data_IF_705192678022
#
_entry.id   IF_705192678022
#
_cell.length_a   1.000
_cell.length_b   1.000
_cell.length_c   1.000
_cell.angle_alpha   90.00
_cell.angle_beta   90.00
_cell.angle_gamma   90.00
#
_symmetry.space_group_name_H-M   'P 1'
#
loop_
_entity.id
_entity.type
_entity.pdbx_description
1 polymer ?
#
# COMPACT_ATOMS: atom_id res chain seq x y z
N UNK A 1 -64.76 73.93 -10.95
CA UNK A 1 -63.81 73.89 -12.98
C UNK A 1 -63.32 72.43 -12.82
N UNK A 2 -63.83 71.75 -13.95
CA UNK A 2 -63.00 69.95 -14.25
C UNK A 2 -61.86 70.41 -14.88
N UNK A 3 -60.58 70.46 -14.29
CA UNK A 3 -59.38 69.68 -15.31
C UNK A 3 -59.33 68.44 -15.39
N UNK A 4 -59.66 67.80 -16.61
CA UNK A 4 -59.68 66.27 -17.04
C UNK A 4 -57.62 66.57 -17.26
N UNK A 5 -57.24 65.54 -16.38
CA UNK A 5 -55.87 64.96 -17.34
C UNK A 5 -55.51 64.20 -18.52
N UNK A 6 -54.77 65.29 -19.48
CA UNK A 6 -54.68 64.73 -20.61
C UNK A 6 -53.01 64.67 -21.05
N UNK A 7 -52.73 63.92 -20.49
CA UNK A 7 -51.72 63.23 -21.12
C UNK A 7 -51.22 61.89 -20.51
N UNK A 8 -50.94 60.50 -20.96
CA UNK A 8 -49.68 59.50 -19.80
C UNK A 8 -48.38 59.54 -19.41
N UNK A 9 -48.14 60.86 -20.12
CA UNK A 9 -46.50 61.09 -19.70
C UNK A 9 -45.98 61.54 -18.42
N UNK A 10 -47.28 62.66 -17.44
CA UNK A 10 -46.98 62.93 -16.55
C UNK A 10 -47.47 62.27 -15.20
N UNK A 11 -47.36 61.19 -15.07
CA UNK A 11 -47.75 60.08 -14.25
C UNK A 11 -46.50 59.21 -13.83
N UNK A 12 -45.92 59.48 -12.29
CA UNK A 12 -45.23 58.91 -11.84
C UNK A 12 -45.56 58.05 -10.77
N UNK A 13 -44.79 57.13 -10.82
CA UNK A 13 -45.08 55.86 -9.94
C UNK A 13 -45.69 56.24 -8.59
N UNK A 14 -46.16 56.16 -7.86
CA UNK A 14 -46.62 56.91 -5.97
C UNK A 14 -45.69 56.15 -5.16
N UNK A 15 -44.58 55.53 -5.42
CA UNK A 15 -43.74 54.97 -4.53
C UNK A 15 -42.63 56.36 -4.70
N UNK A 16 -42.47 57.13 -6.24
CA UNK A 16 -41.57 58.17 -6.41
C UNK A 16 -42.29 59.36 -5.53
N UNK A 17 -43.80 59.63 -6.06
CA UNK A 17 -44.72 60.32 -5.77
C UNK A 17 -44.21 60.78 -4.05
N UNK A 18 -44.52 59.62 -3.42
CA UNK A 18 -44.23 59.58 -2.08
C UNK A 18 -42.89 59.85 -1.38
N UNK A 19 -42.06 59.91 -2.06
CA UNK A 19 -39.88 60.44 -1.71
C UNK A 19 -40.59 61.72 -2.17
N UNK A 20 -41.37 62.39 -3.14
CA UNK A 20 -41.25 64.32 -3.19
C UNK A 20 -42.08 64.76 -2.05
N UNK A 21 -43.40 64.18 -1.54
CA UNK A 21 -44.14 64.85 -0.80
C UNK A 21 -43.77 64.27 0.76
N UNK A 22 -42.13 63.64 0.56
CA UNK A 22 -41.72 63.44 2.46
C UNK A 22 -42.56 62.40 2.85
N UNK A 23 -43.35 61.48 2.45
CA UNK A 23 -44.09 60.73 2.98
C UNK A 23 -43.83 59.19 2.81
N UNK A 24 -43.97 58.55 3.68
CA UNK A 24 -43.79 56.74 3.35
C UNK A 24 -44.66 56.35 2.58
N UNK A 25 -44.71 55.37 1.90
CA UNK A 25 -45.12 55.15 0.40
C UNK A 25 -46.61 53.80 0.59
N UNK A 26 -46.64 53.20 2.35
CA UNK A 26 -47.88 53.54 2.67
C UNK A 26 -48.64 54.46 3.31
N UNK A 27 -47.99 55.46 3.59
CA UNK A 27 -49.25 56.75 4.09
C UNK A 27 -49.86 57.11 2.34
N UNK A 28 -49.20 56.83 1.27
CA UNK A 28 -49.48 57.79 0.38
C UNK A 28 -50.65 56.29 -0.41
N UNK A 29 -50.26 55.45 -0.14
CA UNK A 29 -51.61 53.95 -0.65
C UNK A 29 -52.33 54.16 0.01
N UNK A 30 -52.32 54.56 1.29
CA UNK A 30 -53.73 54.68 2.72
C UNK A 30 -54.51 56.11 1.88
N UNK A 31 -53.61 57.28 1.47
CA UNK A 31 -54.27 58.56 0.87
C UNK A 31 -55.09 58.25 -0.58
N UNK A 32 -54.50 57.04 -1.39
CA UNK A 32 -55.20 56.50 -2.72
C UNK A 32 -56.39 55.54 -2.68
N UNK A 33 -56.62 54.81 -1.40
CA UNK A 33 -57.46 54.12 -0.86
C UNK A 33 -58.47 54.98 -0.35
N UNK A 34 -58.35 56.18 -0.12
CA UNK A 34 -59.26 57.26 0.38
C UNK A 34 -60.15 58.02 -0.15
N UNK A 35 -59.65 57.98 -1.37
CA UNK A 35 -59.61 58.64 -2.89
C UNK A 35 -59.16 59.93 -3.07
N UNK A 36 -57.89 60.43 -1.93
CA UNK A 36 -57.57 61.82 -1.96
C UNK A 36 -56.39 62.02 -3.26
N UNK A 37 -56.44 61.26 -3.80
CA UNK A 37 -55.02 61.48 -5.15
C UNK A 37 -56.01 61.56 -6.26
N UNK A 38 -55.87 61.68 -7.19
CA UNK A 38 -55.57 61.10 -8.53
C UNK A 38 -54.93 60.09 -9.35
N UNK A 39 -55.92 59.08 -9.17
CA UNK A 39 -54.81 58.34 -9.69
C UNK A 39 -55.50 57.46 -11.28
N UNK A 40 -53.98 57.02 -12.31
CA UNK A 40 -54.46 56.39 -13.78
C UNK A 40 -54.42 54.90 -13.33
N UNK A 41 -55.36 54.08 -13.86
CA UNK A 41 -55.58 52.93 -13.56
C UNK A 41 -54.76 52.14 -14.72
N UNK A 42 -53.55 51.79 -14.26
CA UNK A 42 -52.42 51.08 -15.62
C UNK A 42 -52.72 49.42 -15.33
N UNK A 43 -54.25 49.59 -16.50
CA UNK A 43 -53.88 47.98 -17.36
C UNK A 43 -52.85 47.33 -17.17
N UNK A 44 -52.53 46.40 -16.98
CA UNK A 44 -51.45 45.48 -17.08
C UNK A 44 -51.87 44.92 -18.40
N UNK A 45 -50.49 45.95 -19.34
CA UNK A 45 -50.42 45.15 -20.96
C UNK A 45 -49.98 43.82 -20.53
N UNK A 46 -50.37 42.81 -20.62
CA UNK A 46 -49.77 41.69 -20.61
C UNK A 46 -48.87 41.42 -21.70
N UNK A 47 -47.22 41.96 -20.91
CA UNK A 47 -45.99 41.86 -21.79
C UNK A 47 -45.98 39.96 -22.14
N UNK A 48 -46.32 40.34 -23.86
CA UNK A 48 -45.67 39.18 -24.49
C UNK A 48 -44.10 39.47 -24.51
N UNK A 49 -43.58 38.17 -24.12
CA UNK A 49 -42.12 38.34 -23.56
C UNK A 49 -41.84 37.35 -24.63
N UNK A 50 -40.78 38.09 -25.96
CA UNK A 50 -40.31 37.36 -27.19
C UNK A 50 -39.15 37.33 -26.91
N UNK A 51 -38.00 35.81 -26.40
CA UNK A 51 -36.64 36.25 -26.64
C UNK A 51 -36.21 35.78 -28.23
N UNK A 52 -35.27 36.52 -28.52
CA UNK A 52 -34.55 36.59 -30.24
C UNK A 52 -33.21 35.92 -29.49
N UNK A 53 -32.86 34.88 -30.39
CA UNK A 53 -31.63 34.12 -30.58
C UNK A 53 -30.61 34.71 -32.08
N UNK A 54 -29.44 34.76 -31.98
CA UNK A 54 -29.06 35.81 -32.72
C UNK A 54 -29.08 35.40 -34.33
N UNK A 55 -29.41 33.95 -34.64
CA UNK A 55 -29.96 33.88 -35.59
C UNK A 55 -30.76 32.60 -35.52
N UNK A 56 -32.28 33.68 -36.32
CA UNK A 56 -33.38 32.73 -36.18
C UNK A 56 -34.94 32.90 -36.26
N UNK A 57 -35.88 32.77 -36.33
CA UNK A 57 -37.01 33.58 -36.31
C UNK A 57 -38.05 33.44 -34.60
N UNK A 58 -38.49 34.75 -34.71
CA UNK A 58 -39.31 35.12 -33.33
C UNK A 58 -40.06 34.02 -33.04
N UNK A 59 -40.06 33.45 -31.95
CA UNK A 59 -41.18 32.87 -31.31
C UNK A 59 -41.93 33.03 -30.17
N UNK A 60 -43.28 33.25 -29.96
CA UNK A 60 -44.09 33.91 -28.27
C UNK A 60 -44.20 32.71 -27.50
N UNK A 61 -43.52 33.35 -26.47
CA UNK A 61 -43.68 32.16 -25.73
C UNK A 61 -45.05 31.88 -25.04
N UNK A 62 -45.45 31.39 -24.53
CA UNK A 62 -46.95 31.29 -23.87
C UNK A 62 -46.55 30.98 -22.28
N UNK A 63 -47.06 31.18 -20.84
CA UNK A 63 -46.45 31.22 -19.43
C UNK A 63 -46.41 29.65 -19.44
N UNK A 64 -47.07 28.72 -20.36
CA UNK A 64 -46.36 27.30 -20.19
C UNK A 64 -45.29 27.07 -20.25
N UNK A 65 -44.83 27.55 -21.44
CA UNK A 65 -43.56 27.14 -22.18
C UNK A 65 -42.52 27.78 -20.97
N UNK A 66 -42.99 28.78 -20.44
CA UNK A 66 -41.92 29.25 -19.44
C UNK A 66 -42.08 28.56 -17.81
N UNK A 67 -42.88 27.64 -17.81
CA UNK A 67 -42.76 26.98 -17.06
C UNK A 67 -42.50 25.00 -17.28
N UNK A 68 -42.32 25.31 -18.48
CA UNK A 68 -41.91 23.57 -18.88
C UNK A 68 -40.37 23.96 -19.48
N UNK A 69 -39.87 25.31 -19.29
CA UNK A 69 -39.04 25.47 -19.41
C UNK A 69 -37.91 25.36 -18.24
N UNK A 70 -38.42 25.84 -17.15
CA UNK A 70 -37.87 26.29 -15.73
C UNK A 70 -38.10 25.01 -14.69
N UNK A 71 -39.07 23.73 -14.95
CA UNK A 71 -39.40 22.72 -14.68
C UNK A 71 -39.00 21.54 -14.94
N UNK A 72 -38.81 21.62 -16.67
CA UNK A 72 -38.10 20.50 -17.21
C UNK A 72 -36.65 20.13 -17.08
N UNK A 73 -35.53 20.89 -16.01
CA UNK A 73 -34.53 20.55 -15.28
C UNK A 73 -35.11 19.79 -14.18
N UNK A 74 -34.93 17.95 -14.21
CA UNK A 74 -35.49 17.18 -12.73
C UNK A 74 -35.06 18.46 -11.53
N UNK A 75 -36.27 18.81 -10.85
CA UNK A 75 -36.08 19.53 -9.81
C UNK A 75 -34.92 18.64 -8.69
N UNK A 76 -34.06 19.44 -8.72
CA UNK A 76 -32.85 19.07 -7.89
C UNK A 76 -33.27 18.88 -6.54
N UNK A 77 -33.04 17.82 -6.17
CA UNK A 77 -33.72 17.42 -4.62
C UNK A 77 -32.67 18.41 -3.53
N UNK A 78 -33.57 19.34 -2.68
CA UNK A 78 -32.47 19.98 -1.62
C UNK A 78 -31.10 19.89 -2.20
N UNK A 79 -30.51 20.77 -2.61
CA UNK A 79 -28.79 20.70 -3.28
C UNK A 79 -27.97 20.03 -2.01
N UNK A 80 -28.18 20.29 -0.93
CA UNK A 80 -27.08 19.69 -0.17
C UNK A 80 -27.22 17.98 0.93
N UNK A 81 -28.11 17.60 0.61
CA UNK A 81 -28.89 16.07 1.15
C UNK A 81 -28.57 15.36 -0.11
N UNK A 82 -29.60 15.62 -0.70
CA UNK A 82 -29.30 14.81 -2.18
C UNK A 82 -27.96 14.59 -2.65
N UNK A 83 -27.59 15.44 -2.77
CA UNK A 83 -25.83 16.10 -3.40
C UNK A 83 -24.75 14.85 -2.20
N UNK A 84 -25.33 14.75 -0.95
CA UNK A 84 -24.29 14.07 0.18
C UNK A 84 -24.93 12.25 -0.16
N UNK A 85 -26.22 12.44 -0.42
CA UNK A 85 -26.83 10.73 -0.89
C UNK A 85 -26.36 10.38 -2.14
N UNK A 86 -25.80 11.36 -3.02
CA UNK A 86 -25.53 10.51 -4.02
C UNK A 86 -23.75 10.35 -4.23
N UNK A 87 -23.42 11.15 -3.49
CA UNK A 87 -21.59 11.18 -3.28
C UNK A 87 -21.52 9.84 -2.15
N UNK A 88 -23.17 9.30 -1.60
CA UNK A 88 -22.63 8.37 -0.57
C UNK A 88 -22.41 7.04 -1.27
N UNK A 89 -23.03 7.04 -2.11
CA UNK A 89 -24.13 6.24 -3.03
C UNK A 89 -22.97 5.09 -3.81
N UNK A 90 -22.08 6.74 -4.52
CA UNK A 90 -21.10 6.42 -5.28
C UNK A 90 -19.48 6.05 -4.80
N UNK A 91 -19.70 6.44 -3.66
CA UNK A 91 -18.81 6.08 -2.78
C UNK A 91 -18.74 4.39 -2.14
N UNK A 92 -20.02 4.43 -1.87
CA UNK A 92 -20.17 2.83 -1.43
C UNK A 92 -20.32 1.96 -2.82
N UNK A 93 -20.40 2.34 -4.08
CA UNK A 93 -20.29 1.48 -5.37
C UNK A 93 -18.49 1.50 -5.52
N UNK A 94 -18.02 2.53 -4.87
CA UNK A 94 -16.66 2.49 -5.53
C UNK A 94 -15.58 1.17 -4.30
N UNK A 95 -16.36 1.79 -2.65
CA UNK A 95 -15.70 0.76 -2.23
C UNK A 95 -16.10 -1.10 -2.73
N UNK A 96 -17.44 -1.19 -2.89
CA UNK A 96 -17.96 -2.77 -3.56
C UNK A 96 -16.73 -3.29 -4.22
N UNK A 97 -16.50 -1.92 -5.63
CA UNK A 97 -15.40 -2.47 -6.36
C UNK A 97 -13.97 -2.72 -6.22
N UNK A 98 -13.67 -1.71 -4.95
CA UNK A 98 -12.58 -2.29 -4.20
C UNK A 98 -12.21 -3.32 -3.60
N UNK A 99 -13.34 -3.85 -3.02
CA UNK A 99 -13.39 -5.03 -2.26
C UNK A 99 -13.10 -6.10 -3.54
N UNK A 100 -13.98 -6.14 -4.45
CA UNK A 100 -14.00 -6.92 -5.92
C UNK A 100 -12.38 -7.38 -6.40
N UNK A 101 -11.58 -5.78 -6.10
CA UNK A 101 -10.30 -5.87 -6.74
C UNK A 101 -8.77 -6.31 -5.78
N UNK A 102 -9.51 -6.46 -4.62
CA UNK A 102 -8.77 -7.19 -3.70
C UNK A 102 -8.25 -8.95 -3.98
N UNK A 103 -7.05 -9.10 -3.98
CA UNK A 103 -6.31 -10.16 -4.22
C UNK A 103 -7.42 -11.36 -4.07
N UNK A 104 -7.09 -12.06 -4.85
CA UNK A 104 -8.14 -13.54 -4.32
C UNK A 104 -8.12 -14.09 -3.31
N UNK A 105 -7.04 -14.41 -2.57
CA UNK A 105 -6.16 -15.06 -1.68
C UNK A 105 -7.23 -14.59 -0.01
N UNK A 106 -7.17 -13.39 -0.65
CA UNK A 106 -7.54 -12.31 0.52
C UNK A 106 -9.36 -11.76 0.67
N UNK A 107 -9.80 -11.64 -0.64
CA UNK A 107 -11.11 -11.48 -1.28
C UNK A 107 -11.97 -12.09 -0.66
N UNK A 108 -12.03 -13.50 -1.09
CA UNK A 108 -13.07 -14.77 -0.49
C UNK A 108 -13.92 -14.24 0.77
N UNK A 109 -13.17 -13.89 1.95
CA UNK A 109 -13.97 -13.46 2.85
C UNK A 109 -14.69 -12.55 3.30
N UNK A 110 -14.08 -11.22 2.46
CA UNK A 110 -14.34 -10.16 2.46
C UNK A 110 -15.64 -9.93 1.30
N UNK A 111 -15.49 -10.44 0.63
CA UNK A 111 -16.64 -10.82 -0.66
C UNK A 111 -18.06 -11.50 0.19
N UNK A 112 -17.65 -12.45 0.64
CA UNK A 112 -18.65 -13.51 1.31
C UNK A 112 -19.06 -12.75 2.20
N UNK A 113 -18.01 -12.45 3.26
CA UNK A 113 -19.22 -11.30 4.82
C UNK A 113 -20.07 -10.14 3.93
N UNK A 114 -19.71 -9.34 3.02
CA UNK A 114 -20.26 -8.34 2.12
C UNK A 114 -21.44 -8.98 1.71
N UNK A 115 -21.48 -9.95 0.89
CA UNK A 115 -22.52 -11.00 0.43
C UNK A 115 -23.76 -11.24 1.29
N UNK A 116 -23.21 -11.59 2.77
CA UNK A 116 -24.21 -12.39 4.04
C UNK A 116 -24.76 -11.03 4.39
N UNK A 117 -23.84 -9.60 4.17
CA UNK A 117 -24.89 -8.31 4.95
C UNK A 117 -25.80 -7.91 4.27
N UNK A 118 -25.71 -8.16 2.72
CA UNK A 118 -26.44 -7.36 1.66
C UNK A 118 -27.94 -8.46 1.63
N UNK A 119 -27.21 -9.69 2.12
CA UNK A 119 -28.79 -10.07 2.13
C UNK A 119 -29.76 -9.86 3.42
N UNK A 120 -28.48 -9.65 4.49
CA UNK A 120 -29.57 -9.28 5.62
C UNK A 120 -30.01 -8.10 5.54
N UNK A 121 -29.40 -6.77 5.25
CA UNK A 121 -29.87 -5.43 5.44
C UNK A 121 -28.66 -4.54 4.39
N UNK A 122 -29.40 -4.37 3.32
CA UNK A 122 -28.25 -3.64 2.38
C UNK A 122 -27.66 -2.24 3.39
N UNK A 123 -28.88 -1.68 4.09
CA UNK A 123 -27.67 -0.55 5.46
C UNK A 123 -26.87 -0.98 5.81
N UNK A 124 -26.92 -1.96 6.49
CA UNK A 124 -25.45 -2.42 7.53
C UNK A 124 -24.52 -3.09 6.78
N UNK A 125 -24.70 -3.62 5.54
CA UNK A 125 -23.65 -3.72 4.12
C UNK A 125 -23.15 -2.16 4.07
N UNK A 126 -23.49 -1.16 3.32
CA UNK A 126 -23.27 -0.08 3.75
C UNK A 126 -22.42 0.68 4.98
N UNK A 127 -23.04 0.60 5.97
CA UNK A 127 -22.24 0.74 7.29
C UNK A 127 -21.36 0.25 7.39
N UNK A 128 -20.83 -0.93 7.09
CA UNK A 128 -19.97 -1.88 6.99
C UNK A 128 -18.50 -1.40 5.78
N UNK A 129 -19.16 -1.19 4.86
CA UNK A 129 -18.00 -0.59 3.82
C UNK A 129 -17.31 0.28 4.60
N UNK A 130 -17.87 1.66 5.02
CA UNK A 130 -17.48 2.63 5.41
C UNK A 130 -16.49 2.97 6.61
N UNK A 131 -17.22 1.74 7.98
CA UNK A 131 -16.55 1.97 9.38
C UNK A 131 -15.83 0.88 9.35
N UNK A 132 -15.72 0.14 8.55
CA UNK A 132 -14.26 -1.17 8.96
C UNK A 132 -13.76 -1.54 7.73
N UNK A 133 -14.75 -1.51 6.60
CA UNK A 133 -13.81 -1.99 5.11
C UNK A 133 -12.84 -0.62 5.14
N UNK A 134 -13.22 0.07 4.49
CA UNK A 134 -12.11 1.92 4.23
C UNK A 134 -11.46 2.28 5.42
N UNK A 135 -12.09 2.55 6.71
CA UNK A 135 -11.34 2.97 7.39
C UNK A 135 -10.10 1.75 8.15
N UNK A 136 -10.28 0.81 8.19
CA UNK A 136 -9.66 -0.37 8.62
C UNK A 136 -8.96 -1.56 7.66
N UNK A 137 -9.53 -1.76 6.64
CA UNK A 137 -8.73 -2.84 5.85
C UNK A 137 -8.17 -1.96 4.32
N UNK A 138 -9.28 -1.92 4.27
CA UNK A 138 -8.41 -0.58 2.72
C UNK A 138 -7.31 -0.01 3.08
N UNK A 139 -6.99 0.83 3.85
CA UNK A 139 -6.15 1.40 4.80
C UNK A 139 -5.11 1.00 4.71
N UNK A 140 -5.41 -0.56 5.79
CA UNK A 140 -3.59 -1.08 5.92
C UNK A 140 -3.34 -1.81 4.59
N UNK A 141 -4.33 -2.28 3.76
CA UNK A 141 -3.83 -3.12 2.48
C UNK A 141 -2.82 -1.88 1.32
N UNK A 142 -3.50 -0.89 1.58
CA UNK A 142 -3.07 0.46 0.59
C UNK A 142 -1.59 0.73 0.97
N UNK A 143 -1.60 0.74 2.40
CA UNK A 143 -0.29 1.22 2.98
C UNK A 143 0.67 -0.08 3.14
N UNK A 144 0.24 -1.24 2.84
CA UNK A 144 0.91 -2.35 2.52
C UNK A 144 1.57 -2.68 1.17
N UNK A 145 0.44 -2.46 -0.07
CA UNK A 145 0.77 -2.45 -1.47
C UNK A 145 2.18 -1.13 -1.86
N UNK A 146 1.98 0.01 -1.27
CA UNK A 146 2.73 1.33 -1.18
C UNK A 146 4.12 0.63 -0.93
N UNK A 147 4.34 -0.20 -0.14
CA UNK A 147 5.35 -0.62 0.65
C UNK A 147 6.58 -1.57 -0.81
N UNK A 148 5.54 -2.51 -1.37
CA UNK A 148 6.31 -3.05 -2.46
C UNK A 148 5.97 -2.60 -4.22
N UNK A 149 5.30 -1.87 -4.16
CA UNK A 149 4.85 -1.35 -5.91
C UNK A 149 6.41 -0.85 -6.24
N UNK A 150 6.57 -0.76 -7.59
CA UNK A 150 8.01 0.41 -7.78
C UNK A 150 7.63 1.50 -7.79
N UNK A 151 8.59 2.15 -7.66
CA UNK A 151 8.85 3.98 -7.66
C UNK A 151 7.79 4.35 -8.93
N UNK A 152 7.28 5.72 -8.54
CA UNK A 152 6.29 6.02 -9.26
C UNK A 152 6.93 6.22 -10.69
N UNK A 153 7.71 7.22 -10.79
CA UNK A 153 9.19 7.06 -11.72
C UNK A 153 9.51 6.18 -12.43
N UNK A 154 8.63 5.50 -13.15
CA UNK A 154 9.46 4.24 -13.57
C UNK A 154 10.31 4.52 -14.85
N UNK A 155 11.18 3.62 -15.07
CA UNK A 155 11.92 4.02 -16.38
C UNK A 155 11.20 3.68 -17.83
N UNK A 156 11.65 4.71 -18.96
CA UNK A 156 10.79 3.94 -19.69
C UNK A 156 11.30 2.26 -20.35
N UNK A 157 12.11 2.05 -20.28
CA UNK A 157 12.28 0.49 -20.51
C UNK A 157 11.41 -0.78 -19.81
N UNK A 158 11.15 0.12 -18.67
CA UNK A 158 10.11 -0.46 -17.73
C UNK A 158 8.20 -0.69 -17.89
N UNK A 159 8.07 0.62 -18.63
CA UNK A 159 7.03 0.52 -18.46
C UNK A 159 6.26 -0.71 -19.25
N UNK A 160 6.37 -1.65 -20.28
CA UNK A 160 5.77 -2.58 -20.40
C UNK A 160 5.81 -3.92 -19.18
N UNK A 161 6.34 -3.64 -18.23
CA UNK A 161 6.42 -4.36 -16.88
C UNK A 161 5.56 -3.75 -16.09
N UNK A 162 5.10 -2.49 -16.31
CA UNK A 162 4.37 -1.98 -14.98
C UNK A 162 3.01 -2.69 -14.54
N UNK A 163 2.28 -3.12 -15.20
CA UNK A 163 1.22 -4.01 -14.57
C UNK A 163 1.70 -5.40 -14.26
N UNK A 164 2.77 -6.00 -15.15
CA UNK A 164 3.48 -7.27 -14.23
C UNK A 164 3.47 -7.09 -12.37
N UNK A 165 4.35 -6.17 -12.78
CA UNK A 165 4.90 -5.65 -10.99
C UNK A 165 3.40 -4.93 -10.22
N UNK A 166 2.62 -4.31 -10.93
CA UNK A 166 1.25 -4.26 -9.99
C UNK A 166 0.56 -5.85 -9.82
N UNK A 167 0.40 -6.93 -10.79
CA UNK A 167 -0.35 -7.63 -10.28
C UNK A 167 0.50 -9.11 -9.84
N UNK A 168 1.64 -8.63 -9.61
CA UNK A 168 2.82 -9.78 -8.79
C UNK A 168 2.08 -10.15 -7.74
N UNK A 169 1.17 -9.79 -6.65
CA UNK A 169 0.21 -10.86 -5.51
C UNK A 169 -0.11 -11.93 -6.12
N UNK A 170 -0.75 -11.25 -7.78
CA UNK A 170 -1.60 -12.73 -8.05
C UNK A 170 -0.98 -13.55 -9.40
N UNK A 171 0.46 -13.58 -9.60
CA UNK A 171 1.17 -14.53 -10.45
C UNK A 171 1.37 -15.34 -9.59
N UNK A 172 1.30 -16.48 -10.49
CA UNK A 172 1.65 -17.97 -10.98
C UNK A 172 2.33 -18.16 -10.86
N UNK A 173 3.45 -19.26 -10.69
CA UNK A 173 4.75 -19.69 -11.30
C UNK A 173 5.04 -19.44 -12.32
N UNK A 174 4.28 -19.45 -13.55
CA UNK A 174 4.54 -19.64 -14.72
C UNK A 174 4.62 -17.79 -15.11
N UNK A 175 3.89 -16.77 -14.43
CA UNK A 175 3.81 -15.59 -14.69
C UNK A 175 5.19 -14.89 -14.23
N UNK A 176 5.58 -15.19 -13.28
CA UNK A 176 6.57 -14.69 -12.43
C UNK A 176 7.85 -15.35 -13.27
N UNK A 177 8.22 -16.88 -13.63
CA UNK A 177 9.39 -16.80 -14.50
C UNK A 177 9.30 -15.85 -15.87
N UNK A 178 7.84 -16.01 -16.44
CA UNK A 178 7.88 -14.72 -17.54
C UNK A 178 8.35 -13.44 -17.27
N UNK A 179 7.96 -13.10 -16.49
CA UNK A 179 8.43 -11.56 -15.98
C UNK A 179 10.10 -11.47 -15.38
N UNK A 180 10.56 -12.19 -15.38
CA UNK A 180 11.97 -12.82 -14.96
C UNK A 180 12.32 -12.98 -16.24
N UNK A 181 12.42 -14.00 -17.16
CA UNK A 181 12.85 -14.14 -18.62
C UNK A 181 12.84 -12.39 -19.66
N UNK A 182 11.89 -11.41 -18.98
CA UNK A 182 11.54 -10.21 -19.59
C UNK A 182 12.32 -9.64 -18.99
N UNK A 183 12.65 -9.37 -17.92
CA UNK A 183 13.34 -8.28 -16.81
C UNK A 183 14.90 -9.01 -17.43
N UNK A 184 15.35 -10.29 -17.64
CA UNK A 184 16.43 -10.35 -17.51
C UNK A 184 17.48 -10.33 -19.49
N UNK A 185 16.46 -10.41 -20.33
CA UNK A 185 16.92 -9.91 -21.50
C UNK A 185 17.03 -8.22 -21.41
N UNK A 186 16.11 -7.46 -20.90
CA UNK A 186 15.72 -5.93 -21.08
C UNK A 186 17.09 -5.75 -20.24
N UNK A 187 17.42 -5.97 -19.34
CA UNK A 187 18.75 -5.63 -18.97
C UNK A 187 19.73 -6.20 -19.66
N UNK A 188 19.93 -7.22 -20.28
CA UNK A 188 21.05 -7.63 -21.70
C UNK A 188 21.16 -6.51 -22.44
N UNK A 189 20.00 -6.80 -22.84
CA UNK A 189 19.99 -5.40 -24.08
C UNK A 189 20.32 -3.74 -24.10
N UNK A 190 19.66 -3.67 -22.68
CA UNK A 190 20.05 -2.30 -22.24
C UNK A 190 21.28 -2.39 -21.87
N UNK A 191 22.29 -3.25 -21.07
CA UNK A 191 23.71 -3.12 -20.98
C UNK A 191 24.39 -3.19 -22.34
N UNK A 192 24.07 -3.93 -23.40
CA UNK A 192 24.58 -3.70 -24.77
C UNK A 192 24.36 -2.58 -25.08
N UNK A 193 23.45 -1.76 -25.54
CA UNK A 193 22.98 -0.39 -25.65
C UNK A 193 24.41 0.62 -25.52
N UNK A 194 23.87 0.54 -23.83
CA UNK A 194 24.96 1.77 -23.19
C UNK A 194 26.50 1.60 -22.85
N UNK A 195 26.76 0.17 -23.32
CA UNK A 195 27.95 -0.14 -23.23
C UNK A 195 28.47 0.41 -24.83
N UNK A 196 28.21 -0.42 -26.49
CA UNK A 196 28.40 0.07 -27.50
C UNK A 196 28.17 1.96 -27.24
N UNK A 197 27.04 2.48 -26.98
CA UNK A 197 27.18 3.96 -26.88
C UNK A 197 28.22 4.79 -26.46
N UNK A 198 28.98 3.91 -25.11
CA UNK A 198 30.09 4.98 -24.61
C UNK A 198 31.21 4.36 -25.27
N UNK A 199 31.32 2.69 -25.35
CA UNK A 199 32.43 2.78 -26.12
C UNK A 199 32.98 3.11 -27.48
N UNK A 200 31.98 3.22 -28.73
CA UNK A 200 31.94 3.85 -29.68
C UNK A 200 32.87 5.67 -29.50
N UNK A 201 32.75 6.15 -28.51
CA UNK A 201 33.05 7.53 -28.15
C UNK A 201 34.65 7.42 -26.83
N UNK A 202 34.59 6.35 -26.37
CA UNK A 202 35.60 6.65 -25.51
C UNK A 202 37.02 5.63 -25.94
N UNK A 203 36.66 4.55 -26.64
CA UNK A 203 37.24 3.29 -27.00
C UNK A 203 37.85 2.49 -25.50
N UNK A 204 37.15 3.06 -24.17
CA UNK A 204 37.68 2.12 -22.84
C UNK A 204 36.73 1.45 -22.65
N UNK A 205 36.92 -0.05 -22.45
CA UNK A 205 36.22 -1.44 -22.56
C UNK A 205 35.93 -0.98 -21.04
N UNK A 206 36.97 -0.68 -19.86
CA UNK A 206 36.80 -0.58 -18.38
C UNK A 206 35.59 0.24 -17.69
N UNK A 207 36.24 1.93 -18.62
CA UNK A 207 35.07 2.62 -17.89
C UNK A 207 33.67 2.35 -18.82
N UNK A 208 33.09 2.00 -19.99
CA UNK A 208 32.50 1.60 -20.44
C UNK A 208 31.53 0.60 -19.70
N UNK A 209 32.11 -0.70 -19.42
CA UNK A 209 31.47 -1.47 -18.74
C UNK A 209 31.47 -0.81 -17.45
N UNK A 210 31.90 -0.42 -16.65
CA UNK A 210 31.10 0.19 -15.37
C UNK A 210 30.04 1.44 -15.56
N UNK A 211 30.07 2.33 -16.59
CA UNK A 211 28.99 3.03 -16.70
C UNK A 211 27.92 2.37 -17.63
N UNK A 212 28.31 1.55 -18.85
CA UNK A 212 26.47 0.44 -18.75
C UNK A 212 26.10 -0.16 -17.86
N UNK A 213 26.90 -0.87 -16.78
CA UNK A 213 26.31 -1.33 -15.56
C UNK A 213 25.51 -0.35 -14.48
N UNK A 214 26.04 0.60 -14.52
CA UNK A 214 25.20 2.12 -13.80
C UNK A 214 24.17 2.39 -14.51
N UNK A 215 24.07 2.60 -15.30
CA UNK A 215 22.39 2.26 -16.53
C UNK A 215 21.27 1.39 -16.31
N UNK A 216 21.97 0.26 -16.19
CA UNK A 216 20.93 -0.50 -15.86
C UNK A 216 20.72 -0.66 -14.62
N UNK A 217 21.89 -0.47 -13.44
CA UNK A 217 21.70 -0.92 -12.00
C UNK A 217 20.75 0.57 -11.46
N UNK A 218 20.58 1.59 -12.15
CA UNK A 218 19.71 2.64 -11.54
C UNK A 218 18.20 2.50 -12.17
N UNK A 219 18.55 1.91 -13.56
CA UNK A 219 16.88 1.24 -13.61
C UNK A 219 16.39 0.58 -13.00
N UNK A 220 17.19 -0.47 -12.57
CA UNK A 220 16.69 -1.48 -11.71
C UNK A 220 16.33 -1.30 -10.39
N UNK A 221 16.93 -0.25 -10.01
CA UNK A 221 17.27 0.20 -8.13
C UNK A 221 15.54 0.93 -8.64
N UNK A 222 14.79 1.29 -9.24
CA UNK A 222 13.62 1.82 -9.23
C UNK A 222 12.30 0.35 -9.36
N UNK A 223 12.46 -0.46 -9.03
CA UNK A 223 12.01 -1.86 -8.97
C UNK A 223 11.84 -1.73 -7.49
N UNK A 224 12.30 -1.29 -6.72
CA UNK A 224 12.62 -1.28 -5.31
C UNK A 224 13.98 -2.93 -5.02
N UNK A 225 14.32 -3.08 -5.38
CA UNK A 225 15.13 -4.32 -5.79
C UNK A 225 16.76 -4.02 -5.46
N UNK A 226 17.24 -4.23 -4.30
CA UNK A 226 18.53 -4.02 -4.03
C UNK A 226 19.46 -4.94 -4.95
N UNK A 227 20.03 -4.11 -5.67
CA UNK A 227 21.04 -4.43 -6.61
C UNK A 227 22.61 -4.51 -6.14
N UNK A 228 23.26 -5.17 -6.48
CA UNK A 228 25.04 -5.72 -5.74
C UNK A 228 25.48 -4.62 -6.68
N UNK A 229 26.72 -3.93 -6.21
CA UNK A 229 27.70 -3.59 -6.17
C UNK A 229 27.31 -2.38 -6.78
N UNK A 230 25.82 -1.63 -6.26
CA UNK A 230 25.50 -0.03 -6.79
C UNK A 230 25.74 0.73 -6.24
N UNK A 231 25.94 0.18 -4.41
CA UNK A 231 26.72 1.58 -3.24
C UNK A 231 28.16 1.96 -3.71
N UNK A 232 28.78 0.73 -4.07
CA UNK A 232 30.15 0.74 -4.54
C UNK A 232 30.54 1.86 -6.15
N UNK A 233 29.64 1.40 -6.57
CA UNK A 233 29.38 2.35 -8.05
C UNK A 233 28.98 3.60 -7.64
N UNK A 234 28.28 3.80 -6.80
CA UNK A 234 27.70 5.33 -6.34
C UNK A 234 28.92 6.02 -5.82
N UNK A 235 30.01 5.25 -5.03
CA UNK A 235 31.08 5.28 -4.18
C UNK A 235 32.00 5.32 -5.16
N UNK A 236 32.07 5.38 -6.03
CA UNK A 236 33.16 5.83 -7.55
C UNK A 236 34.05 4.46 -7.09
N UNK A 237 34.02 3.50 -6.31
CA UNK A 237 34.59 2.31 -6.27
C UNK A 237 34.74 0.81 -6.50
N UNK A 238 33.92 0.99 -7.65
CA UNK A 238 33.57 -0.43 -8.33
C UNK A 238 34.67 -0.86 -9.48
N UNK A 239 35.21 -1.66 -9.66
CA UNK A 239 36.27 -2.19 -10.64
C UNK A 239 35.22 -2.81 -11.81
N UNK A 240 35.85 -2.81 -12.74
CA UNK A 240 35.17 -3.29 -13.88
C UNK A 240 34.97 -5.11 -14.17
N UNK A 241 35.66 -5.67 -13.44
CA UNK A 241 35.78 -7.04 -12.82
C UNK A 241 34.90 -7.49 -11.99
N UNK A 242 34.26 -6.59 -10.82
CA UNK A 242 33.64 -6.79 -10.02
C UNK A 242 31.83 -6.26 -10.66
N UNK A 243 31.61 -5.37 -11.13
CA UNK A 243 30.46 -5.03 -12.58
C UNK A 243 30.51 -6.29 -13.31
N UNK A 244 30.92 -6.78 -14.04
CA UNK A 244 31.02 -8.01 -14.75
C UNK A 244 30.22 -9.12 -14.04
N UNK A 245 31.18 -9.34 -13.38
CA UNK A 245 30.55 -10.45 -11.92
C UNK A 245 28.81 -9.85 -11.48
N UNK A 246 28.15 -8.82 -11.32
CA UNK A 246 27.49 -8.27 -11.09
C UNK A 246 26.36 -8.26 -12.66
N UNK A 247 26.77 -7.28 -13.49
CA UNK A 247 26.38 -7.83 -14.80
C UNK A 247 25.70 -9.47 -15.41
N UNK A 248 26.44 -10.11 -14.91
CA UNK A 248 26.07 -11.59 -14.87
C UNK A 248 25.22 -12.13 -14.55
N UNK A 249 25.09 -11.18 -13.28
CA UNK A 249 23.11 -11.66 -12.07
C UNK A 249 22.15 -10.91 -13.12
N UNK A 250 22.33 -9.80 -13.33
CA UNK A 250 21.86 -9.13 -14.14
C UNK A 250 20.69 -9.83 -15.13
N UNK A 251 21.60 -9.99 -15.88
CA UNK A 251 21.26 -10.81 -17.27
C UNK A 251 20.58 -12.27 -16.97
N UNK A 252 20.75 -13.15 -16.03
CA UNK A 252 20.19 -14.43 -15.39
C UNK A 252 18.67 -14.23 -15.07
N UNK A 253 17.74 -14.96 -15.45
CA UNK A 253 16.56 -14.98 -15.44
C UNK A 253 16.69 -15.71 -14.11
N UNK A 254 17.28 -16.65 -13.53
CA UNK A 254 16.94 -17.37 -12.37
C UNK A 254 17.33 -16.65 -11.14
N UNK A 255 18.22 -15.39 -10.76
CA UNK A 255 18.30 -14.65 -10.17
C UNK A 255 17.21 -13.58 -10.07
N UNK A 256 16.41 -13.27 -11.00
CA UNK A 256 15.43 -12.37 -10.82
C UNK A 256 14.13 -13.16 -10.71
N UNK A 257 13.77 -14.54 -10.92
CA UNK A 257 13.20 -15.18 -10.75
C UNK A 257 13.36 -15.22 -9.10
N UNK A 258 14.60 -15.67 -8.43
CA UNK A 258 14.57 -15.82 -6.98
C UNK A 258 14.07 -13.91 -6.42
N UNK A 259 14.42 -13.14 -7.05
CA UNK A 259 14.17 -11.70 -5.89
C UNK A 259 12.14 -11.62 -6.16
N UNK A 260 12.05 -12.36 -7.73
CA UNK A 260 10.40 -11.66 -7.74
C UNK A 260 9.97 -12.64 -7.06
N UNK A 261 9.89 -13.79 -6.77
CA UNK A 261 9.42 -15.18 -6.03
C UNK A 261 9.72 -14.32 -4.23
N UNK A 262 10.72 -14.13 -3.96
CA UNK A 262 10.80 -13.81 -2.50
C UNK A 262 10.25 -12.59 -2.13
N UNK A 263 9.90 -11.73 -3.22
CA UNK A 263 9.01 -10.30 -2.96
C UNK A 263 7.46 -10.73 -3.23
N UNK A 264 7.12 -12.12 -3.87
CA UNK A 264 5.75 -12.15 -4.26
C UNK A 264 5.12 -13.10 -2.89
N UNK A 265 6.09 -13.73 -2.29
CA UNK A 265 5.47 -14.58 -0.89
C UNK A 265 5.93 -13.15 0.11
N UNK A 266 6.44 -12.53 0.68
CA UNK A 266 6.59 -11.57 1.27
C UNK A 266 5.56 -10.49 1.10
N UNK A 267 5.20 -9.94 0.04
CA UNK A 267 4.26 -9.37 0.15
C UNK A 267 2.58 -9.80 0.38
N UNK A 268 2.26 -11.08 -0.36
CA UNK A 268 1.22 -11.89 -0.29
C UNK A 268 0.98 -12.19 1.67
N UNK A 269 2.19 -12.72 2.14
CA UNK A 269 1.79 -12.87 3.73
C UNK A 269 1.90 -11.29 4.46
N UNK A 270 2.20 -10.07 3.93
CA UNK A 270 2.28 -9.25 4.36
C UNK A 270 0.78 -8.43 4.61
N UNK A 271 0.40 -8.76 3.09
CA UNK A 271 -1.33 -8.54 3.11
C UNK A 271 -2.24 -9.13 4.13
N UNK A 272 -1.99 -10.89 4.13
CA UNK A 272 -2.72 -11.81 4.71
C UNK A 272 -2.27 -10.87 6.75
N UNK A 273 -1.40 -10.73 6.68
CA UNK A 273 -1.30 -9.61 8.35
C UNK A 273 -1.71 -8.70 8.35
N UNK A 274 -1.72 -8.19 8.07
CA UNK A 274 -2.53 -6.40 7.51
C UNK A 274 -4.23 -7.10 7.49
N UNK A 275 -4.41 -7.62 6.81
CA UNK A 275 -6.27 -7.98 7.06
C UNK A 275 -6.23 -8.97 8.24
N UNK A 276 -5.61 -9.74 9.11
CA UNK A 276 -5.77 -10.41 10.36
C UNK A 276 -6.23 -11.41 9.72
N UNK A 277 -5.25 -12.17 9.04
CA UNK A 277 -5.84 -14.00 8.80
C UNK A 277 -4.25 -14.45 9.54
N UNK A 278 -3.68 -13.44 10.09
CA UNK A 278 -2.94 -14.16 11.32
C UNK A 278 -2.82 -13.10 12.51
N UNK A 279 -3.54 -14.36 13.25
CA UNK A 279 -3.75 -13.81 14.15
C UNK A 279 -4.40 -14.73 15.50
N UNK A 280 -4.31 -14.71 16.71
CA UNK A 280 -4.32 -15.62 17.70
C UNK A 280 -5.75 -16.73 17.39
N UNK A 281 -7.08 -15.96 16.89
CA UNK A 281 -8.26 -16.88 16.45
C UNK A 281 -7.81 -17.96 14.78
N UNK A 282 -6.91 -17.15 14.03
CA UNK A 282 -7.29 -17.72 12.86
C UNK A 282 -5.75 -18.69 12.76
N UNK A 283 -4.53 -17.97 12.40
CA UNK A 283 -3.42 -18.83 12.71
C UNK A 283 -2.27 -17.68 13.63
N UNK A 284 -1.97 -18.39 14.45
CA UNK A 284 -0.76 -17.07 15.30
C UNK A 284 0.30 -17.16 14.84
N UNK A 285 0.69 -18.02 13.40
CA UNK A 285 2.53 -17.73 13.61
C UNK A 285 2.83 -17.31 11.71
N UNK A 286 1.37 -17.35 10.84
CA UNK A 286 1.92 -17.21 9.60
C UNK A 286 0.36 -17.64 8.79
N UNK A 287 0.44 -17.17 7.86
CA UNK A 287 -1.19 -17.49 7.24
C UNK A 287 -0.87 -18.77 6.63
N UNK A 288 -2.15 -19.51 6.63
CA UNK A 288 -2.58 -20.96 6.19
C UNK A 288 -2.06 -21.20 4.62
N UNK A 289 -2.50 -20.79 3.93
CA UNK A 289 -1.52 -20.33 2.48
C UNK A 289 0.29 -20.67 2.71
N UNK A 290 0.91 -19.56 3.63
CA UNK A 290 2.44 -20.01 3.78
C UNK A 290 2.48 -21.16 4.59
N UNK A 291 1.80 -21.78 5.37
CA UNK A 291 2.27 -22.77 5.95
C UNK A 291 2.08 -24.12 5.15
N UNK A 292 0.76 -23.88 4.38
CA UNK A 292 1.08 -25.41 3.41
C UNK A 292 1.98 -25.17 2.06
N UNK A 293 2.50 -23.98 1.83
CA UNK A 293 3.46 -23.54 0.80
C UNK A 293 5.12 -24.26 1.29
N UNK A 294 5.51 -23.89 2.52
CA UNK A 294 6.46 -24.26 3.41
C UNK A 294 6.18 -26.14 3.55
N UNK A 295 5.36 -26.57 3.91
CA UNK A 295 5.28 -28.13 4.24
C UNK A 295 5.24 -28.87 3.32
N UNK A 296 5.12 -28.42 1.85
CA UNK A 296 4.86 -28.84 0.97
C UNK A 296 6.55 -28.42 -0.12
N UNK A 297 7.22 -27.67 -0.05
CA UNK A 297 8.36 -27.50 0.03
C UNK A 297 9.53 -28.32 1.15
N UNK A 298 8.95 -28.19 2.32
CA UNK A 298 9.86 -29.06 3.16
C UNK A 298 9.77 -30.98 2.49
N UNK A 299 8.68 -31.17 2.19
CA UNK A 299 8.22 -32.54 1.44
C UNK A 299 9.26 -32.70 0.68
N UNK A 300 9.28 -31.76 -0.72
CA UNK A 300 9.53 -31.96 -1.69
C UNK A 300 11.88 -31.62 -1.67
N UNK A 301 11.86 -31.03 -0.61
CA UNK A 301 12.98 -30.99 -0.63
C UNK A 301 13.70 -32.41 -0.04
N UNK A 302 12.87 -33.16 1.25
CA UNK A 302 13.18 -34.52 2.30
C UNK A 302 13.26 -35.48 0.88
N UNK A 303 12.20 -35.37 0.04
CA UNK A 303 12.37 -36.38 -1.51
C UNK A 303 13.25 -36.50 -2.24
N UNK A 304 13.66 -35.07 -2.73
CA UNK A 304 15.58 -34.74 -2.78
C UNK A 304 16.47 -35.28 -2.59
N UNK A 305 16.97 -35.09 -1.26
CA UNK A 305 17.54 -35.62 -0.25
C UNK A 305 17.70 -37.25 0.15
N UNK A 306 16.39 -38.21 -0.38
CA UNK A 306 16.52 -39.04 -0.03
C UNK A 306 16.76 -39.78 -1.47
N UNK A 307 16.50 -38.87 -2.36
CA UNK A 307 16.89 -39.48 -4.34
C UNK A 307 18.30 -39.30 -4.12
N UNK A 308 19.26 -38.69 -3.29
CA UNK A 308 20.06 -38.43 -3.90
C UNK A 308 21.40 -39.05 -2.70
N UNK A 309 22.74 -39.42 -3.57
CA UNK A 309 23.39 -39.60 -3.27
C UNK A 309 24.95 -38.67 -3.01
N UNK A 310 26.61 -38.99 -2.06
CA UNK A 310 27.30 -38.50 -2.37
C UNK A 310 27.88 -39.35 -2.98
N UNK A 311 28.58 -39.35 -3.81
CA UNK A 311 30.22 -39.50 -4.61
C UNK A 311 31.44 -39.36 -3.96
N UNK A 312 32.78 -40.02 -3.33
CA UNK A 312 33.95 -39.10 -3.34
C UNK A 312 34.47 -39.19 -4.83
N UNK A 313 34.71 -38.10 -5.37
CA UNK A 313 35.58 -38.51 -6.64
C UNK A 313 37.13 -39.50 -7.08
N UNK A 314 37.63 -39.36 -5.81
CA UNK A 314 38.83 -39.88 -5.44
C UNK A 314 39.15 -41.43 -5.22
N UNK A 315 37.65 -41.93 -4.19
CA UNK A 315 37.72 -43.15 -3.79
C UNK A 315 36.92 -43.84 -4.32
N UNK A 316 35.66 -42.93 -5.28
CA UNK A 316 34.19 -43.72 -5.51
C UNK A 316 33.67 -44.08 -4.74
N UNK A 317 33.77 -43.90 -3.00
CA UNK A 317 32.82 -44.38 -2.08
C UNK A 317 31.29 -43.22 -2.39
N UNK A 318 30.23 -43.80 -2.02
CA UNK A 318 28.96 -43.53 -1.97
C UNK A 318 28.63 -43.27 -0.89
N UNK A 319 27.75 -41.89 -0.20
CA UNK A 319 26.95 -42.44 0.95
C UNK A 319 25.88 -41.40 1.01
N UNK A 320 24.70 -42.11 1.75
CA UNK A 320 23.80 -41.12 1.51
C UNK A 320 23.61 -40.23 1.79
N UNK A 321 23.16 -39.13 0.89
CA UNK A 321 22.81 -37.13 1.09
C UNK A 321 22.32 -37.16 2.56
N UNK A 322 21.56 -38.19 2.32
CA UNK A 322 20.34 -37.76 3.67
C UNK A 322 21.01 -38.41 4.60
N UNK A 323 21.54 -38.82 5.11
CA UNK A 323 22.35 -39.44 6.52
C UNK A 323 22.69 -38.33 6.96
N UNK A 324 23.87 -37.87 5.53
CA UNK A 324 25.07 -36.97 6.34
C UNK A 324 24.10 -35.40 6.36
N UNK A 325 23.00 -35.23 5.96
CA UNK A 325 22.28 -34.07 6.66
C UNK A 325 21.78 -34.27 7.86
N UNK A 326 21.08 -35.74 8.00
CA UNK A 326 20.23 -35.44 9.53
C UNK A 326 21.62 -35.93 10.46
N UNK A 327 22.51 -36.44 9.64
CA UNK A 327 23.76 -36.16 11.51
C UNK A 327 24.28 -35.15 11.33
N UNK A 328 23.93 -33.95 10.49
CA UNK A 328 24.67 -32.66 10.56
C UNK A 328 23.61 -31.33 11.89
N UNK A 329 24.35 -30.10 11.80
CA UNK A 329 23.35 -29.45 12.00
C UNK A 329 22.06 -28.76 11.52
N UNK A 330 22.10 -29.79 10.53
CA UNK A 330 20.88 -28.95 9.19
C UNK A 330 20.19 -29.54 9.91
N UNK A 331 19.97 -30.69 10.78
CA UNK A 331 18.75 -31.58 11.45
C UNK A 331 18.00 -30.33 13.14
N UNK A 332 17.13 -30.38 12.75
CA UNK A 332 16.91 -29.27 14.19
C UNK A 332 16.90 -29.46 15.67
N UNK A 333 16.70 -31.20 15.26
CA UNK A 333 16.89 -32.02 16.63
C UNK A 333 18.44 -31.57 17.16
N UNK A 334 19.36 -31.79 16.16
CA UNK A 334 21.14 -31.16 16.06
C UNK A 334 20.93 -29.86 16.84
N UNK A 335 20.70 -29.25 16.05
CA UNK A 335 20.42 -27.62 15.98
C UNK A 335 20.28 -27.04 17.63
N UNK A 336 19.29 -27.83 18.05
CA UNK A 336 18.60 -27.46 19.24
C UNK A 336 19.34 -28.06 20.46
N UNK A 337 19.89 -29.23 20.54
CA UNK A 337 21.13 -30.02 21.59
C UNK A 337 22.38 -29.00 21.17
N UNK A 338 22.48 -28.63 20.26
CA UNK A 338 23.92 -28.00 20.51
C UNK A 338 23.50 -26.66 21.09
N UNK A 339 22.25 -25.80 20.51
CA UNK A 339 21.72 -24.46 21.32
C UNK A 339 21.84 -24.74 22.72
N UNK A 340 20.89 -26.09 23.34
CA UNK A 340 21.03 -26.34 24.67
C UNK A 340 22.03 -26.42 25.60
N UNK A 341 23.89 -27.11 24.67
CA UNK A 341 24.72 -27.41 25.52
C UNK A 341 25.57 -25.95 25.43
N UNK A 342 25.48 -25.08 24.35
CA UNK A 342 26.04 -23.34 24.66
C UNK A 342 25.32 -23.20 25.54
N UNK A 343 23.94 -23.05 25.97
CA UNK A 343 23.84 -22.51 27.42
C UNK A 343 23.94 -22.83 28.58
N UNK A 344 23.87 -24.15 28.45
CA UNK A 344 24.83 -25.12 30.06
C UNK A 344 26.21 -24.70 29.84
N UNK A 345 26.78 -24.52 29.02
CA UNK A 345 28.41 -23.84 28.83
C UNK A 345 28.78 -22.56 29.55
N UNK A 346 27.68 -21.57 28.84
CA UNK A 346 27.56 -20.42 29.69
C UNK A 346 27.09 -20.34 31.05
N UNK A 347 25.86 -20.88 31.44
CA UNK A 347 25.80 -21.01 32.89
C UNK A 347 27.06 -22.10 33.50
N UNK A 348 27.43 -22.47 33.58
CA UNK A 348 28.69 -23.04 33.99
C UNK A 348 29.83 -21.96 34.19
N UNK A 349 30.27 -21.23 32.61
CA UNK A 349 31.13 -20.31 32.89
C UNK A 349 30.80 -19.21 34.34
N UNK A 350 29.17 -18.70 33.55
CA UNK A 350 28.60 -17.51 34.90
C UNK A 350 28.98 -17.80 36.17
N UNK A 351 28.54 -19.35 36.61
CA UNK A 351 28.48 -20.25 38.03
C UNK A 351 30.11 -19.69 38.71
N UNK A 352 31.09 -20.28 38.04
CA UNK A 352 32.50 -20.30 38.49
C UNK A 352 32.77 -18.86 38.72
N UNK A 353 32.83 -17.95 37.88
CA UNK A 353 32.48 -16.39 37.90
C UNK A 353 31.96 -15.72 39.20
N UNK A 354 30.63 -16.26 39.80
CA UNK A 354 29.99 -15.73 40.65
C UNK A 354 28.92 -14.94 39.92
N UNK A 355 28.93 -15.13 38.79
CA UNK A 355 27.39 -14.71 37.92
C UNK A 355 26.02 -15.43 38.20
N UNK A 356 25.41 -14.60 37.28
CA UNK A 356 24.25 -15.34 36.82
C UNK A 356 23.77 -15.64 35.16
N UNK A 357 23.56 -16.43 34.81
CA UNK A 357 23.39 -16.83 33.58
C UNK A 357 21.76 -16.32 33.22
N UNK A 358 21.59 -15.40 32.06
CA UNK A 358 20.34 -14.83 31.82
C UNK A 358 19.64 -15.20 30.46
N UNK A 359 18.93 -15.88 30.33
CA UNK A 359 18.08 -15.82 28.94
C UNK A 359 16.50 -14.82 28.34
N UNK A 360 17.48 -13.84 27.48
CA UNK A 360 16.39 -12.75 27.49
C UNK A 360 15.55 -13.14 25.92
N UNK A 361 14.49 -12.57 25.88
CA UNK A 361 13.36 -12.88 24.88
C UNK A 361 13.16 -11.29 24.37
N UNK A 362 13.41 -10.56 23.63
CA UNK A 362 12.53 -9.15 23.51
C UNK A 362 11.54 -9.60 22.62
N UNK A 363 10.51 -8.71 22.74
CA UNK A 363 8.99 -8.80 21.72
C UNK A 363 8.95 -7.43 20.98
N UNK A 364 8.59 -7.55 19.71
CA UNK A 364 8.80 -5.87 19.18
C UNK A 364 7.13 -4.88 20.52
N UNK A 365 7.12 -3.96 20.27
CA UNK A 365 6.12 -3.00 20.79
C UNK A 365 4.39 -3.70 19.85
N UNK A 366 3.93 -2.93 20.26
CA UNK A 366 2.28 -3.45 20.34
C UNK A 366 2.02 -2.75 18.96
N UNK A 367 2.48 -1.54 18.19
CA UNK A 367 2.68 -0.91 16.96
C UNK A 367 3.36 -1.89 15.98
N UNK A 368 3.83 -2.88 16.05
CA UNK A 368 4.32 -4.05 15.18
C UNK A 368 3.57 -5.14 14.95
N UNK A 369 2.42 -4.81 15.52
CA UNK A 369 1.67 -6.18 15.38
C UNK A 369 0.11 -6.17 14.80
N UNK A 370 -0.39 -6.49 14.16
CA UNK A 370 -1.75 -6.59 13.23
C UNK A 370 -3.09 -6.61 14.07
N UNK A 371 -2.73 -7.34 14.83
CA UNK A 371 -4.00 -7.73 15.77
C UNK A 371 -3.63 -7.75 17.59
N UNK A 372 -4.06 -7.69 18.36
CA UNK A 372 -3.80 -8.00 19.56
C UNK A 372 -3.18 -9.34 20.09
N UNK A 373 -2.32 -9.77 20.89
CA UNK A 373 -1.99 -11.35 20.92
C UNK A 373 -2.95 -11.48 21.80
N UNK A 374 -3.75 -11.42 22.68
CA UNK A 374 -4.68 -12.17 23.71
C UNK A 374 -6.39 -12.70 23.01
N UNK A 375 -6.55 -11.65 22.12
CA UNK A 375 -7.80 -11.44 21.81
C UNK A 375 -8.31 -11.51 20.24
N UNK A 376 -6.75 -11.65 20.03
CA UNK A 376 -7.22 -11.46 18.10
C UNK A 376 -7.59 -10.66 17.55
N UNK A 377 -7.74 -9.75 18.31
CA UNK A 377 -9.01 -8.01 17.19
C UNK A 377 -7.67 -7.59 16.77
N UNK A 378 -8.19 -6.60 15.91
CA UNK A 378 -7.21 -5.91 14.95
C UNK A 378 -6.93 -4.72 16.25
N UNK A 379 -5.64 -4.85 15.92
CA UNK A 379 -5.00 -3.49 16.85
C UNK A 379 -4.83 -2.34 16.16
N UNK A 380 -5.69 -1.31 16.26
CA UNK A 380 -5.57 0.49 15.45
C UNK A 380 -4.01 1.14 15.86
N UNK A 381 -3.38 0.74 16.70
CA UNK A 381 -2.04 0.91 16.62
C UNK A 381 -0.91 0.53 15.81
N UNK A 382 -1.49 -0.74 14.72
CA UNK A 382 -0.75 -0.96 14.08
C UNK A 382 -0.25 0.00 12.89
N UNK A 383 1.25 0.10 12.45
CA UNK A 383 1.97 1.28 11.77
C UNK A 383 2.41 0.25 10.40
N UNK A 384 1.74 -0.79 9.37
CA UNK A 384 1.84 -1.65 8.72
C UNK A 384 3.35 -1.82 8.42
N UNK A 385 4.21 -2.44 9.54
CA UNK A 385 5.52 -3.09 10.04
C UNK A 385 5.70 -4.20 9.13
N UNK A 386 6.22 -4.88 8.32
CA UNK A 386 6.65 -5.90 7.61
C UNK A 386 7.27 -6.81 8.73
N UNK A 387 6.98 -8.04 8.69
CA UNK A 387 8.04 -8.76 9.47
C UNK A 387 9.46 -8.58 9.09
N UNK A 388 9.84 -8.20 8.32
CA UNK A 388 11.26 -7.75 8.12
C UNK A 388 11.55 -6.58 8.58
N UNK A 389 10.68 -5.65 8.71
CA UNK A 389 11.16 -3.71 9.70
C UNK A 389 11.18 -4.26 10.87
N UNK A 390 10.11 -5.18 11.30
CA UNK A 390 10.25 -5.54 12.74
C UNK A 390 11.30 -6.64 13.28
N UNK A 391 12.07 -7.27 12.62
CA UNK A 391 13.01 -7.92 12.92
C UNK A 391 14.32 -7.35 12.56
N UNK A 392 14.19 -5.61 11.57
CA UNK A 392 15.46 -5.12 11.48
C UNK A 392 15.20 -4.32 12.56
N UNK A 393 14.38 -3.49 13.23
CA UNK A 393 13.95 -3.17 14.56
C UNK A 393 14.44 -3.61 15.82
N UNK A 394 14.18 -5.21 16.06
CA UNK A 394 14.70 -5.55 16.91
C UNK A 394 15.97 -6.22 17.05
N UNK A 395 16.82 -5.69 16.07
CA UNK A 395 18.81 -5.98 15.42
C UNK A 395 18.76 -4.91 15.93
N UNK A 396 18.16 -3.85 15.35
CA UNK A 396 19.28 -2.31 16.30
C UNK A 396 18.62 -2.33 17.64
N UNK A 397 17.75 -2.91 18.53
CA UNK A 397 17.58 -2.99 19.64
C UNK A 397 18.51 -3.68 20.39
N UNK A 398 18.71 -4.35 19.64
CA UNK A 398 20.02 -5.53 20.17
C UNK A 398 21.69 -5.11 19.64
N UNK A 399 21.60 -4.02 19.08
CA UNK A 399 22.40 -3.71 18.75
C UNK A 399 22.77 -2.19 19.86
N UNK A 400 22.35 -1.55 20.23
CA UNK A 400 22.23 -0.47 20.95
C UNK A 400 22.14 -1.04 22.80
N UNK A 401 21.73 -2.37 23.12
CA UNK A 401 21.99 -3.12 24.16
C UNK A 401 23.28 -3.18 24.72
N UNK A 402 23.72 -4.40 23.01
CA UNK A 402 25.03 -4.46 23.08
C UNK A 402 26.36 -3.57 23.32
N UNK A 403 26.14 -2.14 22.47
CA UNK A 403 26.91 -0.83 22.41
C UNK A 403 26.94 -0.36 24.24
N UNK A 404 25.74 -0.27 24.73
CA UNK A 404 25.86 0.20 25.86
C UNK A 404 26.34 -1.08 26.99
N UNK A 405 26.06 -2.17 26.99
CA UNK A 405 27.06 -3.16 27.80
C UNK A 405 28.53 -2.95 27.72
N UNK A 406 28.82 -2.80 26.54
CA UNK A 406 30.33 -2.79 25.83
C UNK A 406 30.98 -1.46 26.55
N UNK A 407 29.94 -0.67 26.78
CA UNK A 407 30.78 0.82 27.42
C UNK A 407 30.46 0.91 29.09
N UNK A 408 29.15 0.31 29.75
CA UNK A 408 29.79 -0.10 31.10
C UNK A 408 30.79 -0.67 31.70
N UNK A 409 30.83 0.10 32.88
CA UNK A 409 31.91 -0.71 34.22
C UNK A 409 31.57 -2.15 34.56
N UNK A 410 30.57 -2.60 33.18
CA UNK A 410 30.40 -4.13 33.84
C UNK A 410 31.33 -5.26 33.38
N UNK A 411 32.35 -4.93 33.43
CA UNK A 411 33.27 -5.51 33.17
C UNK A 411 32.81 -7.53 32.99
N UNK A 412 31.55 -8.29 33.19
CA UNK A 412 31.26 -9.32 33.21
C UNK A 412 30.25 -9.50 32.29
N UNK A 413 29.96 -8.49 31.22
CA UNK A 413 28.76 -9.26 30.56
C UNK A 413 29.09 -10.04 29.32
N UNK A 414 29.19 -10.81 29.42
CA UNK A 414 29.30 -11.47 27.98
C UNK A 414 27.95 -12.05 27.38
N UNK A 415 28.10 -12.03 25.96
CA UNK A 415 27.33 -11.63 24.71
C UNK A 415 26.99 -12.58 23.83
N UNK A 416 26.02 -14.18 23.55
CA UNK A 416 26.53 -14.51 22.45
C UNK A 416 24.69 -14.03 21.51
N UNK A 417 25.30 -13.67 20.32
CA UNK A 417 23.59 -13.58 20.04
C UNK A 417 23.65 -15.56 18.77
N UNK A 418 22.71 -16.30 19.24
CA UNK A 418 22.29 -16.95 18.16
C UNK A 418 20.89 -16.23 17.53
N UNK A 419 21.17 -16.52 15.98
CA UNK A 419 19.94 -15.89 14.82
C UNK A 419 18.86 -17.00 15.04
N UNK A 420 18.28 -16.60 15.96
CA UNK A 420 16.41 -17.63 15.82
C UNK A 420 15.31 -16.82 14.95
N UNK A 421 15.60 -17.11 13.76
CA UNK A 421 14.11 -16.49 13.00
C UNK A 421 13.21 -17.16 13.79
N UNK A 422 12.75 -16.88 14.55
CA UNK A 422 11.94 -17.17 15.13
C UNK A 422 10.34 -16.08 13.76
N UNK A 423 8.95 -17.12 13.65
CA UNK A 423 7.93 -15.84 12.73
C UNK A 423 7.51 -15.14 13.91
N UNK A 424 7.55 -15.10 15.54
CA UNK A 424 6.99 -14.04 15.85
C UNK A 424 8.14 -12.83 16.07
N UNK A 425 7.87 -12.31 15.82
CA UNK A 425 8.72 -10.78 15.99
C UNK A 425 9.60 -10.68 17.23
N UNK A 426 10.44 -11.18 17.47
CA UNK A 426 11.33 -11.86 19.07
C UNK A 426 12.37 -11.93 18.34
N UNK A 427 13.62 -12.04 18.78
CA UNK A 427 15.07 -11.90 18.75
C UNK A 427 15.51 -12.49 20.15
N UNK A 428 16.31 -13.89 20.51
CA UNK A 428 16.65 -14.07 21.26
C UNK A 428 18.63 -14.01 21.73
N UNK A 429 18.92 -13.65 22.87
CA UNK A 429 20.14 -13.80 23.18
C UNK A 429 20.46 -13.99 24.84
N UNK A 430 21.51 -14.53 24.84
CA UNK A 430 21.95 -15.33 26.57
C UNK A 430 22.66 -14.03 26.51
N UNK A 431 22.33 -13.46 28.11
CA UNK A 431 23.61 -12.30 29.05
C UNK A 431 24.12 -13.44 30.43
N UNK A 432 25.37 -12.67 30.67
CA UNK A 432 26.00 -13.14 31.81
C UNK A 432 25.77 -11.61 32.68
N UNK A 433 25.50 -11.74 33.91
CA UNK A 433 25.20 -10.48 34.99
C UNK A 433 25.55 -11.12 36.37
N UNK A 434 26.35 -9.90 36.87
CA UNK A 434 26.77 -9.84 38.18
C UNK A 434 25.07 -10.34 38.95
N UNK A 435 25.42 -10.79 40.37
CA UNK A 435 23.93 -10.60 41.31
C UNK A 435 23.67 -9.50 41.78
N UNK A 436 23.01 -8.73 42.24
CA UNK A 436 22.54 -7.77 42.59
C UNK A 436 23.18 -7.87 43.99
#
# INVERSE_FOLDING_TARGET
>A
MNKKIVSSSDAIPYQEFAKIIGKTPAAVRGMIEKGKLPVTPTTPKKAQLSISPPKGERKALAYSDLVDVVYRVPLRPRDGEARRAFERARLARHLRRRVQALPAFIRKRFSTHLETLERRDPKEAVRWLFNTFERHVLRRVDAVNAQYLPQSNLPAILFPLRDDFHLLPWADKKRLKRLAYRLANLMKSEFMREFDFRYEKTADVEFSTIYAYGAIASKAISLNIAIPGWKQYCDEVLTAEDALRVIARLQKEKWWLSKLRKIHDRWREHLMIATSYVSKVASPYCSEPCLREWVAQKKANFEYLQAMELEDQDTGERTSLLDKVMGSVSNPKIARHELMVRMRGFEDMANEMGLVGMFYTLTAPSRYHATHVHSGKRNDKYCNASPRKTQKYLCNVWSRVRAKWGKGRHPHIWFSSSRTTSRRNAALAPAVISPP
#
